data_IF_475311422793
#
_entry.id   IF_475311422793
#
_cell.length_a   1.000
_cell.length_b   1.000
_cell.length_c   1.000
_cell.angle_alpha   90.00
_cell.angle_beta   90.00
_cell.angle_gamma   90.00
#
_symmetry.space_group_name_H-M   'P 1'
#
loop_
_entity.id
_entity.type
_entity.pdbx_description
1 polymer ?
#
# COMPACT_ATOMS: atom_id res chain seq x y z
N UNK A 1 8.17 25.30 -0.67
CA UNK A 1 8.91 23.45 -0.59
C UNK A 1 9.74 23.23 -1.51
N UNK A 2 10.84 22.76 -1.20
CA UNK A 2 11.86 22.32 -2.60
C UNK A 2 10.86 21.36 -3.14
N UNK A 3 10.67 20.94 -4.51
CA UNK A 3 9.68 20.59 -5.61
C UNK A 3 10.60 18.77 -5.41
N UNK A 4 9.31 17.72 -4.79
CA UNK A 4 9.68 16.47 -5.05
C UNK A 4 9.93 16.08 -6.19
N UNK A 5 10.92 15.44 -6.72
CA UNK A 5 10.94 14.48 -8.05
C UNK A 5 10.20 13.45 -8.14
N UNK A 6 10.26 13.02 -9.26
CA UNK A 6 9.42 11.52 -9.28
C UNK A 6 10.18 10.28 -8.00
N UNK A 7 9.58 9.66 -7.86
CA UNK A 7 10.01 8.46 -6.25
C UNK A 7 10.51 9.10 -5.09
N UNK A 8 10.88 10.64 -5.47
CA UNK A 8 10.80 11.24 -3.90
C UNK A 8 9.67 11.26 -2.88
N UNK A 9 9.50 11.05 -1.72
CA UNK A 9 9.00 10.86 -0.56
C UNK A 9 8.83 11.86 0.29
N UNK A 10 7.96 12.80 1.07
CA UNK A 10 8.36 13.64 2.13
C UNK A 10 7.42 12.78 3.12
N UNK A 11 7.60 12.61 4.26
CA UNK A 11 6.83 12.11 5.56
C UNK A 11 6.84 12.93 6.25
N UNK A 12 5.06 13.31 6.85
CA UNK A 12 4.88 13.76 7.76
C UNK A 12 4.32 13.08 9.03
N UNK A 13 5.17 13.40 10.47
CA UNK A 13 4.49 12.78 11.53
C UNK A 13 4.53 13.67 12.29
N UNK A 14 3.63 12.73 13.10
CA UNK A 14 3.70 13.07 14.79
C UNK A 14 3.34 12.11 15.64
N UNK A 15 4.40 12.09 16.43
CA UNK A 15 4.47 10.95 18.15
C UNK A 15 3.64 11.96 18.87
N UNK A 16 2.81 10.66 19.44
CA UNK A 16 1.76 10.79 20.45
C UNK A 16 1.83 10.07 21.42
N UNK A 17 2.12 10.61 23.18
CA UNK A 17 1.85 9.67 24.31
C UNK A 17 1.02 9.41 24.42
N UNK A 18 0.16 8.55 24.08
CA UNK A 18 -1.25 7.66 24.26
C UNK A 18 -1.03 6.63 23.32
N UNK A 19 -2.05 5.57 23.91
CA UNK A 19 -2.22 4.23 23.31
C UNK A 19 -3.86 4.19 23.17
N UNK A 20 -4.68 4.40 21.64
CA UNK A 20 -5.87 4.16 21.25
C UNK A 20 -5.79 2.72 21.09
N UNK A 21 -6.98 1.86 21.42
CA UNK A 21 -7.42 0.86 21.09
C UNK A 21 -7.55 1.14 19.26
N UNK A 22 -7.12 0.11 18.91
CA UNK A 22 -6.90 -0.14 17.31
C UNK A 22 -8.06 0.06 16.53
N UNK A 23 -9.02 -0.95 17.20
CA UNK A 23 -10.17 -2.01 16.69
C UNK A 23 -11.08 -0.30 16.49
N UNK A 24 -11.16 0.66 17.48
CA UNK A 24 -11.77 1.49 17.84
C UNK A 24 -11.23 2.68 16.78
N UNK A 25 -9.82 2.68 17.07
CA UNK A 25 -9.45 3.77 16.13
C UNK A 25 -9.76 3.69 14.68
N UNK A 26 -9.35 2.15 14.36
CA UNK A 26 -9.73 2.08 13.06
C UNK A 26 -11.07 1.91 12.63
N UNK A 27 -12.25 1.75 12.94
CA UNK A 27 -13.54 2.23 12.91
C UNK A 27 -13.97 4.21 13.20
N UNK A 28 -12.88 4.29 13.94
CA UNK A 28 -13.35 5.69 14.18
C UNK A 28 -13.02 6.71 12.24
N UNK A 29 -11.48 5.18 11.55
CA UNK A 29 -10.99 6.76 10.37
C UNK A 29 -11.19 5.97 9.62
N UNK A 30 -12.38 4.64 9.40
CA UNK A 30 -12.90 3.57 7.46
C UNK A 30 -14.56 3.73 7.94
N UNK A 31 -15.04 4.72 8.46
CA UNK A 31 -16.60 4.98 8.57
C UNK A 31 -17.12 3.12 9.39
N UNK A 32 -16.62 3.01 10.26
CA UNK A 32 -17.01 1.92 10.77
C UNK A 32 -16.86 0.57 10.13
N UNK A 33 -15.32 1.08 9.40
CA UNK A 33 -15.03 -0.02 8.54
C UNK A 33 -15.51 -0.66 7.57
N UNK A 34 -16.69 0.87 6.99
CA UNK A 34 -17.16 0.47 5.41
C UNK A 34 -16.55 1.36 4.45
N UNK A 35 -15.30 2.21 4.43
CA UNK A 35 -14.48 2.58 3.65
C UNK A 35 -13.38 1.70 3.29
N UNK A 36 -13.73 1.60 1.47
CA UNK A 36 -12.90 0.84 1.07
C UNK A 36 -11.60 1.22 0.63
N UNK A 37 -10.48 0.89 0.26
CA UNK A 37 -8.94 0.67 0.59
C UNK A 37 -8.71 0.99 1.89
N UNK A 38 -8.99 0.62 3.08
CA UNK A 38 -8.29 0.69 4.41
C UNK A 38 -7.83 -0.59 4.96
N UNK A 39 -6.68 -0.82 6.32
CA UNK A 39 -6.26 -2.06 6.97
C UNK A 39 -6.24 -1.38 8.18
N UNK A 40 -6.44 -2.52 8.95
CA UNK A 40 -6.36 -2.97 10.41
C UNK A 40 -5.40 -4.18 9.99
N UNK A 41 -4.08 -4.00 10.67
CA UNK A 41 -2.90 -4.94 10.86
C UNK A 41 -2.67 -5.24 12.55
N UNK A 42 -2.67 -6.45 13.33
CA UNK A 42 -2.59 -6.41 14.37
C UNK A 42 -0.88 -7.88 14.63
N UNK A 43 0.39 -7.20 15.34
CA UNK A 43 0.78 -9.03 15.85
C UNK A 43 0.09 -8.96 17.12
N UNK A 44 0.09 -10.07 16.90
CA UNK A 44 -0.22 -10.98 18.11
C UNK A 44 0.48 -12.04 18.44
N UNK A 45 1.38 -12.17 19.77
CA UNK A 45 2.32 -13.35 20.24
C UNK A 45 1.33 -14.55 20.86
N UNK A 46 1.75 -15.90 20.68
CA UNK A 46 1.29 -16.65 21.51
C UNK A 46 0.85 -16.89 23.19
N UNK A 47 2.27 -15.63 23.23
CA UNK A 47 3.00 -15.74 24.78
C UNK A 47 1.48 -14.55 25.66
N UNK A 48 1.28 -13.39 24.84
CA UNK A 48 1.06 -12.34 25.07
C UNK A 48 -0.12 -12.21 24.37
N UNK A 49 -1.51 -12.01 25.28
CA UNK A 49 -2.72 -11.99 25.22
C UNK A 49 -2.95 -10.45 24.49
N UNK A 50 -2.10 -9.44 24.23
CA UNK A 50 -1.79 -8.03 23.87
C UNK A 50 -0.75 -7.93 22.79
N UNK A 51 -0.93 -7.74 21.80
CA UNK A 51 -0.17 -7.38 20.82
C UNK A 51 0.82 -6.02 21.11
N UNK A 52 1.72 -6.75 20.13
CA UNK A 52 2.84 -5.71 20.37
C UNK A 52 2.75 -4.13 19.70
N UNK A 53 2.34 -4.29 18.59
CA UNK A 53 1.93 -3.02 17.27
C UNK A 53 1.19 -3.54 16.53
N UNK A 54 0.16 -2.59 16.56
CA UNK A 54 -0.83 -2.35 15.73
C UNK A 54 -0.87 -0.90 14.53
N UNK A 55 -0.91 -1.21 13.02
CA UNK A 55 -1.16 -0.49 12.33
C UNK A 55 -2.30 -0.29 11.43
N UNK A 56 -3.25 0.99 11.34
CA UNK A 56 -4.37 1.31 10.96
C UNK A 56 -4.22 2.48 9.42
N UNK A 57 -4.13 1.60 8.48
CA UNK A 57 -4.17 2.59 7.01
C UNK A 57 -5.53 3.06 6.77
N UNK A 58 -5.53 4.21 7.16
CA UNK A 58 -7.10 4.81 6.70
C UNK A 58 -7.22 5.44 5.44
N UNK A 59 -6.26 6.10 4.21
CA UNK A 59 -6.03 6.04 2.86
C UNK A 59 -4.79 5.62 2.25
N UNK A 60 -5.09 4.79 1.20
CA UNK A 60 -3.96 4.63 0.46
C UNK A 60 -3.72 5.55 -0.95
N UNK A 61 -2.89 5.24 -1.27
CA UNK A 61 -2.48 6.04 -2.58
C UNK A 61 -2.89 6.00 -3.78
N UNK A 62 -2.09 4.13 -3.62
CA UNK A 62 -2.30 3.20 -4.92
C UNK A 62 -3.08 2.07 -4.41
N UNK A 63 -3.78 1.61 -5.29
CA UNK A 63 -4.07 -0.29 -5.03
C UNK A 63 -3.64 -0.60 -6.23
N UNK A 64 -2.92 -1.74 -6.24
CA UNK A 64 -2.19 -3.15 -7.14
C UNK A 64 -3.40 -4.48 -7.09
N UNK A 65 -3.64 -4.20 -8.33
CA UNK A 65 -4.76 -5.73 -8.28
C UNK A 65 -4.13 -6.74 -9.45
N UNK A 66 -3.20 -7.83 -9.28
CA UNK A 66 -3.08 -8.62 -10.01
C UNK A 66 -3.63 -9.51 -10.07
N UNK A 67 -3.76 -9.92 -11.59
CA UNK A 67 -4.11 -11.13 -11.76
C UNK A 67 -3.76 -12.59 -12.55
N UNK A 68 -3.78 -13.20 -12.72
CA UNK A 68 -3.15 -14.31 -13.45
C UNK A 68 -3.86 -15.30 -14.10
N UNK A 69 -4.77 -15.52 -14.93
CA UNK A 69 -5.92 -16.09 -15.48
C UNK A 69 -5.28 -17.21 -16.06
N UNK A 70 -6.18 -18.43 -15.77
CA UNK A 70 -5.66 -19.45 -16.89
C UNK A 70 -5.32 -18.91 -18.61
N UNK A 71 -5.58 -17.79 -18.95
CA UNK A 71 -5.85 -17.80 -20.18
C UNK A 71 -4.40 -16.85 -20.18
N UNK A 72 -3.46 -17.15 -19.52
CA UNK A 72 -2.46 -16.49 -19.89
C UNK A 72 -2.00 -14.89 -19.84
N UNK A 73 -3.36 -14.37 -19.01
CA UNK A 73 -3.11 -12.84 -19.01
C UNK A 73 -2.63 -12.71 -17.24
N UNK A 74 -0.76 -12.54 -17.69
CA UNK A 74 -0.45 -11.82 -16.47
C UNK A 74 -0.42 -10.51 -16.26
N UNK A 75 -1.69 -9.88 -15.58
CA UNK A 75 -1.13 -8.25 -15.61
C UNK A 75 -1.37 -7.57 -14.19
N UNK A 76 -1.32 -6.62 -13.86
CA UNK A 76 -1.28 -5.30 -12.92
C UNK A 76 -2.38 -4.35 -13.89
N UNK A 77 -3.06 -4.07 -12.72
CA UNK A 77 -3.89 -2.70 -12.71
C UNK A 77 -3.32 -2.05 -11.30
N UNK A 78 -3.15 -0.58 -11.93
CA UNK A 78 -2.72 -0.02 -11.00
C UNK A 78 -3.58 2.05 -10.92
N UNK A 79 -4.19 1.45 -9.62
CA UNK A 79 -5.02 2.31 -9.69
C UNK A 79 -4.82 3.22 -8.31
N UNK A 80 -4.53 4.67 -9.22
CA UNK A 80 -4.53 5.94 -7.97
C UNK A 80 -5.94 6.51 -7.18
N UNK A 81 -5.70 6.71 -5.94
CA UNK A 81 -6.81 6.43 -5.07
C UNK A 81 -6.95 7.78 -4.70
N UNK A 82 -6.23 8.47 -4.62
CA UNK A 82 -5.92 10.32 -4.62
C UNK A 82 -5.03 11.06 -5.70
N UNK A 83 -5.43 12.48 -5.41
CA UNK A 83 -4.70 13.45 -5.89
C UNK A 83 -2.86 13.13 -5.92
N UNK A 84 -2.77 13.11 -4.98
CA UNK A 84 -1.23 12.51 -4.24
C UNK A 84 -0.82 10.92 -4.89
N UNK A 85 -1.78 10.15 -5.08
CA UNK A 85 -1.21 8.54 -5.82
C UNK A 85 -0.84 8.76 -7.62
N UNK A 86 -1.98 9.57 -7.94
CA UNK A 86 -1.60 10.18 -9.49
C UNK A 86 0.19 10.50 -9.75
N UNK A 87 0.27 11.15 -8.70
CA UNK A 87 2.18 11.73 -8.90
C UNK A 87 2.81 10.34 -9.21
N UNK A 88 2.48 8.91 -9.25
CA UNK A 88 3.23 7.97 -9.16
C UNK A 88 2.91 6.93 -10.46
N UNK A 89 1.63 7.39 -11.14
CA UNK A 89 1.23 6.27 -11.72
C UNK A 89 2.26 6.31 -13.30
N UNK A 90 2.40 7.97 -13.58
CA UNK A 90 3.45 8.10 -14.79
C UNK A 90 4.67 7.48 -14.32
N UNK A 91 5.70 8.02 -13.35
CA UNK A 91 6.89 7.37 -13.42
C UNK A 91 6.68 5.68 -13.18
N UNK A 92 5.81 4.94 -12.40
CA UNK A 92 5.70 3.64 -12.49
C UNK A 92 5.53 2.92 -13.78
N UNK A 93 4.45 3.57 -14.84
CA UNK A 93 4.51 3.18 -16.24
C UNK A 93 5.87 3.22 -17.00
N UNK A 94 5.96 4.30 -17.12
CA UNK A 94 7.80 4.11 -17.98
C UNK A 94 8.46 3.36 -17.32
N UNK A 95 8.75 3.43 -15.87
CA UNK A 95 9.78 2.23 -15.27
C UNK A 95 9.65 1.06 -15.66
N UNK A 96 7.84 0.33 -15.85
CA UNK A 96 7.61 -1.23 -16.20
C UNK A 96 7.77 -1.31 -17.94
N UNK A 97 7.29 -0.35 -18.18
CA UNK A 97 7.68 -0.35 -19.72
C UNK A 97 8.54 -1.17 -20.31
N UNK A 98 9.55 -1.68 -19.40
CA UNK A 98 11.19 -2.05 -20.17
C UNK A 98 10.51 -3.51 -20.09
N UNK A 99 9.78 -4.16 -19.10
CA UNK A 99 9.22 -5.42 -18.77
C UNK A 99 8.18 -5.81 -18.87
N UNK A 100 7.20 -4.92 -19.55
CA UNK A 100 6.00 -5.16 -19.56
C UNK A 100 5.41 -4.37 -20.39
N UNK A 101 4.17 -4.97 -21.42
CA UNK A 101 3.53 -4.21 -22.28
C UNK A 101 2.55 -3.32 -21.28
N UNK A 102 2.06 -2.18 -21.72
CA UNK A 102 0.99 -1.14 -21.37
C UNK A 102 -0.36 -1.48 -22.04
N UNK A 103 -0.96 -2.01 -21.35
CA UNK A 103 -2.18 -2.25 -22.12
C UNK A 103 -3.16 -1.15 -22.00
N UNK A 104 -3.03 -0.62 -21.36
CA UNK A 104 -4.00 0.35 -20.74
C UNK A 104 -3.38 1.83 -20.18
N UNK A 105 -3.79 3.20 -19.90
CA UNK A 105 -3.25 4.46 -19.35
C UNK A 105 -4.44 5.56 -19.25
N UNK A 106 -4.61 5.82 -18.16
CA UNK A 106 -5.35 6.78 -17.88
C UNK A 106 -4.95 8.12 -16.59
N UNK A 107 -4.97 9.15 -16.62
CA UNK A 107 -5.07 9.77 -15.68
C UNK A 107 -4.94 8.80 -13.84
N UNK A 108 -6.20 8.07 -14.12
CA UNK A 108 -6.36 7.68 -12.87
C UNK A 108 -5.95 5.94 -12.41
N UNK A 109 -5.68 5.43 -13.72
CA UNK A 109 -5.50 3.91 -13.62
C UNK A 109 -4.83 3.16 -14.90
N UNK A 110 -3.50 2.39 -14.90
CA UNK A 110 -3.42 1.98 -15.84
C UNK A 110 -2.96 0.04 -15.58
N UNK A 111 -3.11 -0.78 -16.66
CA UNK A 111 -2.77 -1.74 -16.47
C UNK A 111 -1.87 -2.12 -17.63
N UNK A 112 -0.59 -2.83 -16.87
CA UNK A 112 0.51 -3.87 -17.80
C UNK A 112 0.22 -5.04 -17.41
N UNK A 113 0.81 -5.76 -18.96
CA UNK A 113 0.77 -7.12 -19.35
C UNK A 113 2.55 -7.56 -19.12
N UNK A 114 2.50 -8.76 -18.15
CA UNK A 114 3.82 -9.33 -18.66
C UNK A 114 3.84 -10.82 -19.43
N UNK A 115 5.08 -10.78 -20.26
CA UNK A 115 4.88 -12.06 -20.99
C UNK A 115 5.45 -13.31 -20.36
N UNK A 116 4.72 -14.49 -20.70
CA UNK A 116 4.87 -15.68 -20.12
C UNK A 116 6.43 -16.03 -20.18
N UNK A 117 6.46 -16.82 -18.57
CA UNK A 117 8.01 -16.72 -18.65
C UNK A 117 8.70 -17.91 -19.57
N UNK A 118 10.43 -17.47 -19.73
CA UNK A 118 10.76 -18.21 -20.58
C UNK A 118 10.86 -19.67 -20.08
N UNK A 119 11.15 -20.67 -21.41
CA UNK A 119 11.45 -22.16 -20.92
C UNK A 119 12.86 -22.39 -20.66
N UNK A 120 13.14 -22.67 -19.31
CA UNK A 120 14.34 -23.29 -18.90
C UNK A 120 14.64 -23.96 -17.50
N UNK A 121 15.75 -23.73 -16.83
CA UNK A 121 15.56 -23.92 -15.38
C UNK A 121 14.62 -23.47 -14.73
N UNK A 122 14.89 -23.54 -13.59
CA UNK A 122 14.17 -22.69 -12.21
C UNK A 122 14.66 -21.43 -12.36
N UNK A 123 15.76 -20.96 -12.22
CA UNK A 123 17.00 -19.83 -11.44
C UNK A 123 16.20 -19.00 -12.91
N UNK A 124 16.07 -19.53 -14.26
CA UNK A 124 16.13 -18.55 -15.24
C UNK A 124 14.41 -18.07 -15.29
N UNK A 125 13.71 -18.80 -14.69
CA UNK A 125 12.27 -18.73 -14.97
C UNK A 125 12.31 -17.47 -13.80
N UNK A 126 12.75 -17.63 -12.45
CA UNK A 126 12.43 -16.96 -11.18
C UNK A 126 13.01 -15.62 -11.05
N UNK A 127 13.97 -15.45 -12.22
CA UNK A 127 14.25 -13.81 -12.46
C UNK A 127 13.56 -13.67 -14.03
N UNK A 128 12.86 -14.21 -14.57
CA UNK A 128 11.95 -13.29 -15.70
C UNK A 128 11.06 -12.39 -15.09
N UNK A 129 10.80 -11.55 -15.34
CA UNK A 129 9.62 -10.33 -15.59
C UNK A 129 8.25 -11.08 -15.16
N UNK A 130 7.88 -10.37 -13.87
CA UNK A 130 6.48 -10.69 -13.86
C UNK A 130 5.66 -9.77 -12.75
N UNK A 131 4.74 -10.13 -12.63
CA UNK A 131 3.64 -9.42 -12.17
C UNK A 131 3.73 -8.55 -10.59
N UNK A 132 4.94 -9.50 -9.79
CA UNK A 132 5.43 -8.95 -9.02
C UNK A 132 6.33 -7.36 -8.85
N UNK A 133 7.07 -7.51 -10.18
CA UNK A 133 7.82 -6.45 -10.41
C UNK A 133 7.11 -5.35 -10.39
N UNK A 134 5.66 -5.38 -10.98
CA UNK A 134 5.21 -4.07 -9.94
C UNK A 134 5.01 -3.64 -9.14
N UNK A 135 4.88 -4.26 -7.98
CA UNK A 135 5.17 -4.16 -6.59
C UNK A 135 6.36 -3.83 -5.89
N UNK A 136 7.24 -4.42 -6.68
CA UNK A 136 8.29 -4.33 -6.71
C UNK A 136 9.24 -2.69 -7.06
N UNK A 137 8.41 -2.27 -8.48
CA UNK A 137 8.44 -0.70 -8.26
C UNK A 137 7.49 0.23 -7.51
N UNK A 138 6.68 -0.18 -7.36
CA UNK A 138 5.89 0.29 -6.52
C UNK A 138 6.20 0.63 -4.67
N UNK A 139 7.39 -0.18 -4.26
CA UNK A 139 7.80 -0.11 -3.34
C UNK A 139 9.15 0.70 -2.77
N UNK A 140 10.69 -0.22 -3.81
CA UNK A 140 11.55 -0.16 -3.66
C UNK A 140 11.86 1.08 -4.70
N UNK A 141 11.34 1.78 -5.71
CA UNK A 141 11.69 3.35 -6.18
C UNK A 141 11.58 4.59 -5.16
N UNK A 142 10.50 3.77 -4.60
CA UNK A 142 10.14 5.35 -3.48
C UNK A 142 11.56 5.68 -2.55
N UNK A 143 12.14 6.93 -2.44
CA UNK A 143 12.99 7.46 -1.77
C UNK A 143 12.50 8.55 -0.38
N UNK A 144 12.29 7.92 0.83
CA UNK A 144 12.09 8.95 1.93
C UNK A 144 13.36 10.35 1.96
N UNK A 145 12.26 11.41 1.41
CA UNK A 145 13.62 12.53 1.49
C UNK A 145 12.98 13.77 2.41
N UNK A 146 13.88 13.86 3.56
CA UNK A 146 13.58 14.57 4.72
C UNK A 146 12.76 14.44 5.77
N UNK A 147 13.09 14.85 6.57
CA UNK A 147 12.25 14.58 8.13
C UNK A 147 13.09 12.75 8.65
N UNK A 148 12.89 13.12 9.86
CA UNK A 148 13.00 12.11 10.73
C UNK A 148 11.64 10.90 10.48
N UNK A 149 11.07 10.75 9.58
CA UNK A 149 9.98 9.70 10.21
C UNK A 149 10.03 8.14 10.40
N UNK A 150 9.49 7.71 11.13
CA UNK A 150 10.52 6.57 12.20
C UNK A 150 9.51 5.05 11.18
N UNK A 151 8.85 5.49 10.25
CA UNK A 151 8.51 4.41 9.30
C UNK A 151 8.80 4.45 7.75
N UNK A 152 8.68 3.99 6.83
CA UNK A 152 8.97 4.28 5.67
C UNK A 152 7.30 4.08 4.72
N UNK A 153 7.05 4.26 3.53
CA UNK A 153 5.71 4.41 3.22
C UNK A 153 5.48 2.55 3.13
N UNK A 154 4.32 2.09 3.64
CA UNK A 154 3.87 0.69 3.65
C UNK A 154 3.37 0.40 2.24
N UNK A 155 3.87 -0.60 1.96
CA UNK A 155 2.69 -1.62 0.66
C UNK A 155 2.17 -2.93 1.85
N UNK A 156 0.45 -3.08 1.69
CA UNK A 156 0.02 -4.11 2.65
C UNK A 156 -0.96 -4.47 1.67
N UNK A 157 -1.22 -5.95 2.35
CA UNK A 157 -2.60 -6.10 1.71
C UNK A 157 -2.55 -8.06 1.42
N UNK A 158 -3.03 -8.41 0.94
CA UNK A 158 -3.39 -9.84 0.39
C UNK A 158 -2.56 -10.28 -1.28
N UNK A 159 -2.44 -11.51 -0.86
CA UNK A 159 -1.39 -12.46 -1.31
C UNK A 159 -2.65 -13.54 -1.51
N UNK A 160 -3.50 -13.89 -2.49
CA UNK A 160 -4.20 -15.56 -2.99
C UNK A 160 -2.84 -16.61 -2.69
N UNK A 161 -3.74 -17.72 -2.61
CA UNK A 161 -3.16 -18.77 -2.73
C UNK A 161 -2.50 -19.20 -4.56
N UNK A 162 -3.50 -18.56 -5.48
CA UNK A 162 -3.53 -18.32 -6.74
C UNK A 162 -1.92 -18.21 -7.32
N UNK A 163 -1.70 -17.30 -6.78
CA UNK A 163 -0.14 -16.67 -7.41
C UNK A 163 1.00 -17.81 -7.24
N UNK A 164 0.82 -18.88 -6.74
CA UNK A 164 1.13 -19.95 -7.30
C UNK A 164 1.42 -20.56 -8.21
N UNK A 165 0.43 -19.98 -9.31
CA UNK A 165 0.67 -20.34 -10.56
C UNK A 165 1.61 -19.67 -11.60
N UNK A 166 2.21 -18.69 -10.85
CA UNK A 166 3.61 -17.75 -11.70
C UNK A 166 4.42 -18.05 -11.92
N UNK A 167 4.83 -19.39 -10.65
CA UNK A 167 6.10 -20.46 -10.86
C UNK A 167 5.87 -21.82 -10.71
N UNK A 168 4.51 -22.52 -11.12
CA UNK A 168 4.29 -24.05 -10.53
C UNK A 168 2.92 -23.82 -11.83
N UNK A 169 2.95 -24.96 -12.52
CA UNK A 169 2.02 -25.31 -13.58
C UNK A 169 0.77 -26.56 -13.01
N UNK A 170 -0.36 -25.57 -12.08
CA UNK A 170 -0.90 -26.21 -11.18
C UNK A 170 -2.32 -26.43 -12.48
N UNK A 171 -2.94 -27.92 -12.31
CA UNK A 171 -4.25 -27.50 -12.85
C UNK A 171 -5.11 -26.72 -13.07
N UNK A 172 -5.92 -26.59 -13.73
CA UNK A 172 -7.37 -25.54 -13.52
C UNK A 172 -7.99 -25.99 -12.51
N UNK A 173 -8.62 -25.22 -11.60
CA UNK A 173 -9.67 -25.24 -10.28
C UNK A 173 -11.21 -25.46 -10.94
N UNK A 174 -11.66 -26.56 -10.23
CA UNK A 174 -12.93 -27.03 -10.63
C UNK A 174 -14.15 -26.01 -11.10
N UNK A 175 -13.63 -24.48 -9.84
CA UNK A 175 -14.57 -23.48 -10.05
C UNK A 175 -13.82 -22.12 -8.95
N UNK A 176 -13.99 -21.37 -9.40
CA UNK A 176 -13.52 -19.96 -8.48
C UNK A 176 -14.83 -19.19 -8.35
N UNK A 177 -15.41 -19.51 -7.04
CA UNK A 177 -16.55 -18.29 -6.71
C UNK A 177 -16.30 -17.00 -6.11
N UNK A 178 -14.99 -16.64 -5.86
CA UNK A 178 -14.40 -15.97 -4.98
C UNK A 178 -14.18 -14.29 -6.33
N UNK A 179 -13.95 -15.21 -7.49
CA UNK A 179 -13.06 -14.39 -8.63
C UNK A 179 -12.22 -13.44 -7.86
N UNK A 180 -11.70 -13.95 -6.87
CA UNK A 180 -10.72 -12.85 -6.01
C UNK A 180 -9.13 -12.72 -7.07
N UNK A 181 -8.94 -10.96 -7.15
CA UNK A 181 -7.23 -11.31 -7.59
C UNK A 181 -6.12 -11.66 -7.08
N UNK A 182 -5.03 -12.64 -7.51
CA UNK A 182 -3.66 -13.42 -7.21
C UNK A 182 -3.12 -12.32 -6.09
N UNK A 183 -3.25 -11.12 -6.25
CA UNK A 183 -2.92 -10.14 -4.74
C UNK A 183 -4.13 -9.28 -5.34
N UNK A 184 -4.26 -8.21 -4.15
CA UNK A 184 -4.80 -6.92 -4.00
C UNK A 184 -3.60 -6.11 -2.68
N UNK A 185 -2.50 -5.14 -3.42
CA UNK A 185 -1.91 -4.47 -2.49
C UNK A 185 -2.04 -2.90 -2.40
N UNK A 186 -2.00 -2.70 -1.13
CA UNK A 186 -2.28 -0.98 -1.10
C UNK A 186 -0.95 -0.13 -0.89
N UNK A 187 -0.56 0.40 -1.25
CA UNK A 187 0.19 1.64 -0.66
C UNK A 187 -0.21 2.56 -0.42
N UNK A 188 0.12 3.10 1.41
CA UNK A 188 -0.09 4.36 2.46
C UNK A 188 0.10 5.41 1.75
N UNK A 189 -1.09 5.98 1.69
CA UNK A 189 -0.97 7.38 2.09
C UNK A 189 -0.90 8.16 3.69
N UNK A 190 -1.99 7.66 4.42
CA UNK A 190 -1.99 7.98 5.88
C UNK A 190 -1.91 6.63 6.75
N UNK A 191 -1.23 6.95 7.77
CA UNK A 191 -1.11 5.79 8.56
C UNK A 191 -0.70 5.85 10.18
N UNK A 192 -1.76 5.13 11.00
CA UNK A 192 -1.00 5.42 12.03
C UNK A 192 -0.07 4.38 13.05
N UNK A 193 0.60 4.19 13.34
CA UNK A 193 1.73 2.97 14.10
C UNK A 193 1.19 3.23 15.31
N UNK A 194 0.87 1.87 16.11
CA UNK A 194 0.39 1.99 17.20
C UNK A 194 1.79 0.98 17.92
N UNK A 195 2.23 1.67 19.28
CA UNK A 195 3.69 0.59 19.83
C UNK A 195 2.66 0.57 21.01
N UNK A 196 2.20 -0.63 21.45
CA UNK A 196 1.36 -0.77 23.05
C UNK A 196 2.34 -0.63 24.01
N UNK A 197 3.95 -1.82 23.71
CA UNK A 197 4.98 -1.60 24.50
C UNK A 197 5.37 -0.13 25.40
N UNK A 198 5.53 0.67 24.88
CA UNK A 198 5.82 2.37 24.60
C UNK A 198 4.17 2.76 24.74
N UNK A 199 3.49 2.51 24.55
CA UNK A 199 2.12 3.60 24.49
C UNK A 199 2.34 4.43 24.11
N UNK A 200 2.60 4.61 22.71
CA UNK A 200 2.97 5.61 21.73
C UNK A 200 2.26 5.13 20.57
N UNK A 201 1.63 6.53 19.82
CA UNK A 201 0.91 6.23 18.22
C UNK A 201 1.61 7.24 17.87
N UNK A 202 2.39 6.72 16.34
CA UNK A 202 2.69 7.92 15.54
C UNK A 202 1.58 8.25 14.49
N UNK A 203 1.62 9.04 13.69
CA UNK A 203 0.37 9.62 12.63
C UNK A 203 1.39 9.92 11.76
N UNK A 204 0.75 9.33 10.69
CA UNK A 204 2.26 9.80 9.21
C UNK A 204 1.06 9.68 8.13
N UNK A 205 1.67 10.90 7.46
CA UNK A 205 1.19 11.17 5.94
C UNK A 205 2.08 11.31 5.06
N UNK A 206 2.28 10.39 4.09
CA UNK A 206 3.29 10.46 3.08
C UNK A 206 2.76 11.38 1.66
N UNK A 207 3.57 12.55 1.28
CA UNK A 207 3.59 13.15 -0.52
C UNK A 207 4.72 12.66 -1.13
N UNK A 208 3.74 11.90 -1.97
CA UNK A 208 4.95 11.66 -3.27
C UNK A 208 4.91 12.45 -4.55
N UNK A 209 6.08 12.85 -4.80
CA UNK A 209 7.13 13.65 -6.14
C UNK A 209 6.24 13.56 -6.86
N UNK A 210 5.47 15.02 -7.82
CA UNK A 210 5.06 14.94 -8.60
C UNK A 210 4.31 16.11 -9.30
N UNK A 211 3.72 16.18 -10.11
CA UNK A 211 3.19 17.43 -10.67
C UNK A 211 2.24 18.04 -9.35
N UNK A 212 1.16 17.25 -8.62
CA UNK A 212 0.60 17.26 -7.63
C UNK A 212 1.37 17.56 -5.95
N UNK A 213 2.54 17.47 -6.37
CA UNK A 213 2.98 17.57 -4.77
C UNK A 213 3.20 18.70 -4.22
N UNK A 214 2.57 19.46 -4.59
CA UNK A 214 2.28 21.01 -4.08
C UNK A 214 0.97 21.09 -3.01
N UNK A 215 -0.06 20.53 -3.89
CA UNK A 215 -1.32 20.67 -3.75
C UNK A 215 -1.45 19.25 -2.26
N UNK A 216 -0.51 18.23 -2.39
CA UNK A 216 -0.71 16.71 -1.66
C UNK A 216 -0.16 17.51 -0.68
N UNK A 217 1.04 18.34 -0.34
CA UNK A 217 1.29 18.21 0.70
C UNK A 217 0.36 19.31 1.71
N UNK A 218 -0.20 20.14 1.02
CA UNK A 218 -1.15 21.45 1.73
C UNK A 218 -2.43 20.26 2.09
N UNK A 219 -2.87 19.37 1.51
CA UNK A 219 -3.80 18.42 1.88
C UNK A 219 -3.29 17.38 3.39
N UNK A 220 -1.87 16.89 2.67
CA UNK A 220 -1.39 15.96 4.28
C UNK A 220 -1.44 16.82 5.25
N UNK A 221 -0.86 18.02 4.95
CA UNK A 221 -0.61 18.95 6.67
C UNK A 221 -1.69 18.95 7.42
N UNK A 222 -2.81 19.32 6.48
CA UNK A 222 -4.75 19.04 7.23
C UNK A 222 -4.82 17.98 7.52
N UNK A 223 -4.42 17.15 7.12
CA UNK A 223 -4.99 15.77 7.26
C UNK A 223 -4.57 15.13 7.96
N UNK A 224 -3.41 15.41 8.66
CA UNK A 224 -2.46 14.87 10.09
C UNK A 224 -2.81 15.34 10.95
N UNK A 225 -3.08 16.80 10.93
CA UNK A 225 -3.76 17.36 12.16
C UNK A 225 -5.11 17.08 12.11
N UNK A 226 -5.90 16.60 11.54
CA UNK A 226 -7.39 16.15 11.55
C UNK A 226 -7.27 14.28 11.85
N UNK A 227 -6.01 14.09 11.50
CA UNK A 227 -5.58 12.68 12.23
C UNK A 227 -5.07 12.37 12.98
N UNK A 228 -4.49 13.46 13.43
CA UNK A 228 -3.65 13.46 15.40
C UNK A 228 -5.15 13.56 16.16
N UNK A 229 -6.00 15.02 16.04
CA UNK A 229 -7.48 14.92 16.64
C UNK A 229 -8.35 13.61 16.96
N UNK A 230 -8.15 12.51 15.66
CA UNK A 230 -8.72 11.62 15.76
C UNK A 230 -8.10 10.89 17.07
N UNK A 231 -6.91 10.49 16.64
CA UNK A 231 -6.28 9.67 17.40
C UNK A 231 -5.84 10.10 19.17
N UNK A 232 -6.17 11.32 19.34
CA UNK A 232 -6.11 12.12 20.42
C UNK A 232 -7.54 11.42 21.54
N UNK A 233 -8.67 11.55 20.64
CA UNK A 233 -10.42 11.29 20.60
C UNK A 233 -10.52 10.55 21.26
N UNK A 234 -9.92 8.79 20.52
CA UNK A 234 -10.20 7.70 20.75
C UNK A 234 -9.22 7.79 22.18
N UNK A 235 -7.63 7.57 21.82
CA UNK A 235 -6.89 7.67 23.13
C UNK A 235 -6.88 8.25 24.32
N UNK A 236 -8.28 8.86 24.67
CA UNK A 236 -8.52 9.65 25.50
C UNK A 236 -9.76 8.69 26.51
N UNK A 237 -10.40 8.56 25.50
CA UNK A 237 -12.11 7.49 25.66
C UNK A 237 -11.94 6.08 26.52
N UNK A 238 -10.65 6.18 26.40
CA UNK A 238 -10.48 4.52 27.09
C UNK A 238 -10.37 4.39 28.33
N UNK A 239 -10.76 5.10 29.06
CA UNK A 239 -10.32 5.27 30.72
C UNK A 239 -12.08 4.96 31.27
N UNK A 240 -12.40 4.05 30.49
CA UNK A 240 -14.21 3.60 31.10
C UNK A 240 -14.60 2.33 31.30
#
# INVERSE_FOLDING_TARGET
MKTLAAFEVAALSRSLELCPDPVALYAALSDGGRAPDTLLLESADQSNQSGDKSLVMSRAALRLTGRLTQKNERQVTIASLSANGRNLLGPLIERLGHDADVLRQSEREATVAYPPPPSGDEETRMRAPSVLDAVRAAVLSLKVVGGDAPLPPLCAGSIAYDLLDLYEALPAPKSDPLDWPDFELWLAEELVWIQHKTRRAVALRFVFGGAEAQAAYHDATRGLSALIGTVRAVGTGTDR
#
